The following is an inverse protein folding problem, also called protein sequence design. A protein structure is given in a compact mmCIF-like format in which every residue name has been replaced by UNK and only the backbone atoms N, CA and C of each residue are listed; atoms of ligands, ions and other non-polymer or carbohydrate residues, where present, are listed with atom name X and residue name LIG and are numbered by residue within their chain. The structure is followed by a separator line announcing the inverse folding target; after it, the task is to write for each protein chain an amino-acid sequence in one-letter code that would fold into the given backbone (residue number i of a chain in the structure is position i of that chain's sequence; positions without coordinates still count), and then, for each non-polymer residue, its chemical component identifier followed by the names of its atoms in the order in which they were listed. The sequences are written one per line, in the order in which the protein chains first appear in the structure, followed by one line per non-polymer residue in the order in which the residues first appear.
data_IF_551191241030
#
_entry.id   IF_551191241030
#
_cell.length_a   1.000
_cell.length_b   1.000
_cell.length_c   1.000
_cell.angle_alpha   90.00
_cell.angle_beta   90.00
_cell.angle_gamma   90.00
#
_symmetry.space_group_name_H-M   'P 1'
#
loop_
_entity.id
_entity.type
_entity.pdbx_description
1 polymer ?
#
# COMPACT_ATOMS: atom_id res chain seq x y z
N UNK A 1 -45.62 10.18 7.34
CA UNK A 1 -44.46 11.44 6.97
C UNK A 1 -44.37 12.25 7.52
N UNK A 2 -44.66 12.76 8.61
CA UNK A 2 -43.76 12.92 9.43
C UNK A 2 -42.66 12.87 10.41
N UNK A 3 -42.32 11.35 10.63
CA UNK A 3 -41.24 10.89 11.22
C UNK A 3 -40.31 11.17 10.32
N UNK A 4 -40.28 11.04 9.24
CA UNK A 4 -39.46 10.94 8.10
C UNK A 4 -38.56 12.39 7.59
N UNK A 5 -38.77 13.38 8.46
CA UNK A 5 -39.02 14.96 8.23
C UNK A 5 -38.16 14.83 9.67
N UNK A 6 -38.60 14.60 10.45
CA UNK A 6 -37.70 14.67 12.11
C UNK A 6 -36.30 14.02 11.46
N UNK A 7 -36.39 12.77 11.25
CA UNK A 7 -35.06 11.75 11.65
C UNK A 7 -34.35 12.86 10.40
N UNK A 8 -35.01 13.49 9.41
CA UNK A 8 -33.30 13.87 8.74
C UNK A 8 -32.73 15.24 9.21
N UNK A 9 -33.45 16.09 10.51
CA UNK A 9 -32.76 17.46 11.12
C UNK A 9 -32.53 17.16 13.02
N UNK A 10 -32.42 15.49 12.97
CA UNK A 10 -31.73 14.53 14.35
C UNK A 10 -30.77 13.81 14.18
N UNK A 11 -30.43 13.65 12.57
CA UNK A 11 -29.16 13.16 11.99
C UNK A 11 -28.28 14.39 11.69
N UNK A 12 -27.84 14.94 12.33
CA UNK A 12 -26.77 15.54 12.80
C UNK A 12 -25.31 15.13 11.70
N UNK A 13 -25.18 15.48 10.47
CA UNK A 13 -24.19 15.06 9.42
C UNK A 13 -22.68 15.29 10.07
N UNK A 14 -22.53 14.89 11.31
CA UNK A 14 -20.80 15.67 11.64
C UNK A 14 -20.22 14.84 12.04
N UNK A 15 -20.44 13.12 12.54
CA UNK A 15 -19.27 11.98 12.86
C UNK A 15 -19.26 10.60 12.54
N UNK A 16 -19.95 10.76 11.10
CA UNK A 16 -19.70 9.44 10.26
C UNK A 16 -19.15 10.23 9.35
N UNK A 17 -17.77 10.80 8.86
CA UNK A 17 -16.41 9.64 8.76
C UNK A 17 -15.04 10.02 8.84
N UNK A 18 -15.35 10.94 9.66
CA UNK A 18 -13.73 11.27 9.89
C UNK A 18 -13.37 10.16 10.67
N UNK A 19 -13.45 9.75 11.85
CA UNK A 19 -12.77 8.80 12.36
C UNK A 19 -12.06 7.58 11.59
N UNK A 20 -13.65 7.20 10.79
CA UNK A 20 -13.48 5.96 9.48
C UNK A 20 -12.39 6.37 8.62
N UNK A 21 -12.55 7.74 8.23
CA UNK A 21 -11.35 8.23 7.14
C UNK A 21 -9.84 8.24 7.72
N UNK A 22 -9.86 8.68 9.06
CA UNK A 22 -8.64 8.57 9.83
C UNK A 22 -7.75 6.85 9.52
N UNK A 23 -9.17 6.32 9.83
CA UNK A 23 -8.72 4.28 10.50
C UNK A 23 -8.46 3.87 9.00
N UNK A 24 -8.81 4.35 7.49
CA UNK A 24 -8.79 3.82 6.30
C UNK A 24 -7.26 4.30 6.18
N UNK A 25 -7.37 5.94 6.01
CA UNK A 25 -5.79 6.44 5.68
C UNK A 25 -4.77 5.67 7.09
N UNK A 26 -4.97 5.44 8.11
CA UNK A 26 -4.12 4.32 8.92
C UNK A 26 -3.68 2.87 8.47
N UNK A 27 -4.83 2.14 8.33
CA UNK A 27 -5.09 1.30 7.42
C UNK A 27 -4.61 1.28 6.19
N UNK A 28 -4.26 2.17 5.47
CA UNK A 28 -3.51 2.21 4.67
C UNK A 28 -1.96 2.42 4.66
N UNK A 29 -1.53 1.96 5.38
CA UNK A 29 -0.77 2.25 6.29
C UNK A 29 0.88 2.32 5.88
N UNK A 30 0.91 2.45 4.11
CA UNK A 30 1.46 2.91 3.57
C UNK A 30 1.02 2.84 2.40
N UNK A 31 1.15 3.79 1.47
CA UNK A 31 0.32 4.07 0.13
C UNK A 31 0.82 2.82 -1.06
N UNK A 32 -0.44 1.97 -1.18
CA UNK A 32 -0.16 0.71 -2.03
C UNK A 32 0.90 1.39 -3.02
N UNK A 33 0.87 2.61 -3.93
CA UNK A 33 1.99 3.08 -4.56
C UNK A 33 3.22 2.87 -4.47
N UNK A 34 3.58 3.22 -3.30
CA UNK A 34 5.11 3.25 -2.34
C UNK A 34 5.41 1.88 -2.58
N UNK A 35 4.62 1.06 -2.12
CA UNK A 35 4.82 -0.41 -1.76
C UNK A 35 4.86 -1.36 -3.04
N UNK A 36 4.14 -1.09 -4.25
CA UNK A 36 4.50 -1.76 -5.80
C UNK A 36 5.65 -1.18 -6.33
N UNK A 37 6.14 0.35 -6.00
CA UNK A 37 7.60 0.95 -6.15
C UNK A 37 8.30 -0.51 -5.09
N UNK A 38 8.67 -0.09 -4.31
CA UNK A 38 9.38 -0.83 -3.35
C UNK A 38 9.68 -2.06 -3.99
N UNK A 39 8.02 -3.13 -4.27
CA UNK A 39 8.36 -3.89 -4.55
C UNK A 39 9.16 -4.34 -6.02
N UNK A 40 9.04 -3.55 -6.88
CA UNK A 40 9.87 -3.52 -8.10
C UNK A 40 11.00 -3.32 -8.20
N UNK A 41 12.16 -2.31 -7.24
CA UNK A 41 13.14 -2.11 -7.16
C UNK A 41 13.93 -3.30 -6.45
N UNK A 42 13.52 -3.51 -5.15
CA UNK A 42 14.38 -4.80 -4.82
C UNK A 42 13.81 -6.19 -5.51
N UNK A 43 12.67 -6.41 -6.30
CA UNK A 43 12.91 -7.50 -7.68
C UNK A 43 14.10 -7.45 -8.48
N UNK A 44 14.07 -6.01 -8.96
CA UNK A 44 15.11 -5.63 -10.12
C UNK A 44 16.57 -5.87 -9.35
N UNK A 45 16.82 -5.29 -8.29
CA UNK A 45 17.96 -5.88 -7.64
C UNK A 45 18.69 -7.23 -7.35
N UNK A 46 17.47 -7.46 -7.07
CA UNK A 46 17.32 -9.20 -6.84
C UNK A 46 17.93 -10.14 -7.89
N UNK A 47 17.10 -9.86 -9.02
CA UNK A 47 17.67 -10.12 -10.11
C UNK A 47 18.90 -9.85 -10.53
N UNK A 48 19.36 -8.38 -10.73
CA UNK A 48 21.09 -8.02 -11.12
C UNK A 48 22.10 -8.82 -10.14
N UNK A 49 21.89 -8.93 -8.77
CA UNK A 49 22.22 -9.63 -7.84
C UNK A 49 22.62 -10.94 -8.22
N UNK A 50 21.44 -11.38 -8.42
CA UNK A 50 21.20 -13.16 -9.05
C UNK A 50 22.25 -13.15 -10.39
N UNK A 51 22.07 -12.51 -11.46
CA UNK A 51 23.05 -12.46 -12.56
C UNK A 51 24.06 -12.61 -12.52
N UNK A 52 24.73 -11.64 -11.88
CA UNK A 52 25.86 -11.09 -11.02
C UNK A 52 26.78 -12.01 -10.04
N UNK A 53 26.33 -12.91 -9.57
CA UNK A 53 26.77 -14.32 -8.98
C UNK A 53 26.49 -14.95 -10.07
N UNK A 54 25.43 -15.32 -10.50
CA UNK A 54 25.85 -16.22 -11.85
C UNK A 54 27.22 -15.83 -12.89
N UNK A 55 27.66 -15.61 -13.20
CA UNK A 55 28.33 -14.69 -14.12
C UNK A 55 29.98 -14.75 -13.17
N UNK A 56 29.91 -14.26 -11.93
CA UNK A 56 30.74 -14.60 -11.35
C UNK A 56 31.85 -15.81 -10.72
N UNK A 57 30.42 -16.55 -10.81
CA UNK A 57 30.37 -18.11 -10.45
C UNK A 57 31.14 -18.70 -11.78
N UNK A 58 30.61 -18.71 -12.69
CA UNK A 58 31.66 -18.93 -14.11
C UNK A 58 32.62 -19.07 -14.36
N UNK A 59 32.87 -17.57 -13.82
CA UNK A 59 34.48 -17.22 -14.08
C UNK A 59 35.43 -17.29 -13.00
N UNK A 60 35.05 -17.70 -11.45
CA UNK A 60 35.90 -18.29 -10.85
C UNK A 60 35.88 -19.64 -10.93
N UNK A 61 35.15 -20.50 -11.45
CA UNK A 61 34.88 -22.10 -11.97
C UNK A 61 36.16 -22.50 -13.36
N UNK A 62 36.39 -21.30 -14.21
CA UNK A 62 36.63 -21.59 -15.23
C UNK A 62 38.23 -21.44 -15.13
N UNK A 63 39.09 -21.09 -14.05
CA UNK A 63 40.50 -20.82 -13.45
C UNK A 63 40.86 -22.16 -12.91
#
# INVERSE_FOLDING_TARGET
MDDVVVSSFVTGPGYEILPLKIYSMVKVGVSPEVNALATILLVLSLVMVIASQLIARDKLRGR
#
